data_IF_644319201861
#
_entry.id   IF_644319201861
#
_cell.length_a   1.000
_cell.length_b   1.000
_cell.length_c   1.000
_cell.angle_alpha   90.00
_cell.angle_beta   90.00
_cell.angle_gamma   90.00
#
_symmetry.space_group_name_H-M   'P 1'
#
loop_
_entity.id
_entity.type
_entity.pdbx_description
1 polymer ?
2 non-polymer ?
3 non-polymer ?
4 non-polymer ?
5 water ?
#
# COMPACT_ATOMS: atom_id res chain seq x y z
N UNK A 15 16.34 -2.64 -30.86
CA UNK A 15 15.76 -2.60 -29.50
C UNK A 15 15.73 -3.97 -28.82
N UNK A 16 16.06 -4.05 -27.53
CA UNK A 16 16.05 -5.34 -26.85
C UNK A 16 14.61 -5.82 -26.64
N UNK A 17 14.45 -7.13 -26.57
CA UNK A 17 13.15 -7.73 -26.34
C UNK A 17 13.29 -8.74 -25.22
N UNK A 18 12.28 -8.83 -24.36
CA UNK A 18 12.30 -9.75 -23.23
C UNK A 18 10.98 -10.50 -23.23
N UNK A 19 11.07 -11.84 -23.10
CA UNK A 19 9.90 -12.71 -23.01
C UNK A 19 8.84 -12.38 -24.05
N UNK A 22 9.55 -6.91 -26.06
CA UNK A 22 9.30 -5.62 -26.68
C UNK A 22 9.61 -4.48 -25.67
N UNK A 23 10.88 -4.41 -25.25
CA UNK A 23 11.35 -3.48 -24.25
C UNK A 23 12.18 -2.42 -24.93
N UNK A 24 11.87 -1.15 -24.72
CA UNK A 24 12.43 -0.08 -25.55
C UNK A 24 13.06 1.06 -24.77
N UNK A 25 14.24 0.80 -24.19
CA UNK A 25 14.74 1.61 -23.09
C UNK A 25 16.16 2.07 -23.40
N UNK A 26 16.65 1.76 -24.60
CA UNK A 26 18.05 2.03 -24.88
C UNK A 26 18.28 3.48 -25.28
N UNK A 27 19.57 3.86 -25.40
CA UNK A 27 20.70 2.96 -25.09
C UNK A 27 21.26 3.06 -23.63
N UNK A 28 20.64 3.92 -22.81
CA UNK A 28 21.10 4.04 -21.43
C UNK A 28 20.98 2.71 -20.69
N UNK A 29 19.93 1.95 -20.97
CA UNK A 29 19.66 0.77 -20.14
C UNK A 29 19.88 -0.45 -21.02
N UNK A 30 20.73 -1.40 -20.57
CA UNK A 30 21.06 -2.56 -21.36
C UNK A 30 21.14 -3.82 -20.51
N UNK A 31 21.25 -4.96 -21.19
CA UNK A 31 21.41 -6.27 -20.55
C UNK A 31 20.22 -6.56 -19.63
N UNK A 32 19.06 -6.70 -20.26
CA UNK A 32 17.81 -6.82 -19.53
C UNK A 32 17.57 -8.27 -19.07
N UNK A 33 16.90 -8.41 -17.92
CA UNK A 33 16.51 -9.70 -17.39
C UNK A 33 15.08 -9.63 -16.91
N UNK A 34 14.27 -10.62 -17.25
CA UNK A 34 12.92 -10.67 -16.71
C UNK A 34 12.93 -10.81 -15.19
N UNK A 35 12.03 -10.07 -14.53
CA UNK A 35 11.81 -10.20 -13.09
C UNK A 35 10.42 -10.75 -12.79
N UNK A 36 9.40 -10.18 -13.41
CA UNK A 36 8.02 -10.59 -13.14
C UNK A 36 7.08 -9.70 -13.93
N UNK A 37 5.79 -9.94 -13.71
CA UNK A 37 4.78 -9.18 -14.44
C UNK A 37 3.81 -8.47 -13.51
N UNK A 38 2.62 -8.13 -14.03
CA UNK A 38 1.56 -7.55 -13.21
C UNK A 38 1.84 -6.18 -12.69
N UNK A 40 1.00 -3.49 -14.23
CA UNK A 40 0.26 -3.14 -15.44
C UNK A 40 1.09 -3.51 -16.67
N UNK A 41 2.06 -4.39 -16.48
CA UNK A 41 2.91 -4.71 -17.60
C UNK A 41 3.94 -5.75 -17.25
N UNK A 42 5.21 -5.46 -17.49
CA UNK A 42 6.21 -6.41 -17.05
C UNK A 42 7.42 -5.65 -16.54
N UNK A 43 8.11 -6.28 -15.59
CA UNK A 43 9.22 -5.66 -14.91
C UNK A 43 10.47 -6.43 -15.26
N UNK A 44 11.54 -5.70 -15.52
CA UNK A 44 12.82 -6.28 -15.80
C UNK A 44 13.86 -5.54 -14.97
N UNK A 45 15.00 -6.17 -14.78
CA UNK A 45 16.20 -5.47 -14.37
C UNK A 45 17.07 -5.14 -15.56
N UNK A 46 17.92 -4.15 -15.39
CA UNK A 46 18.70 -3.67 -16.51
C UNK A 46 19.93 -2.97 -15.98
N UNK A 47 20.98 -2.95 -16.79
CA UNK A 47 22.12 -2.12 -16.42
C UNK A 47 21.95 -0.66 -16.87
N UNK A 48 22.13 0.25 -15.91
CA UNK A 48 22.09 1.70 -16.16
C UNK A 48 23.52 2.12 -16.48
N UNK A 49 23.80 2.36 -17.77
CA UNK A 49 25.15 2.72 -18.21
C UNK A 49 25.54 4.14 -17.82
N UNK A 50 24.60 4.94 -17.34
CA UNK A 50 25.05 6.22 -16.80
C UNK A 50 25.54 6.07 -15.36
N UNK A 51 24.75 5.42 -14.52
CA UNK A 51 25.06 5.32 -13.10
C UNK A 51 25.83 4.06 -12.75
N UNK A 52 26.03 3.18 -13.73
CA UNK A 52 26.85 1.97 -13.60
C UNK A 52 26.33 1.06 -12.49
N UNK A 53 25.01 0.84 -12.51
CA UNK A 53 24.36 -0.03 -11.54
C UNK A 53 23.13 -0.62 -12.21
N UNK A 54 22.69 -1.79 -11.71
CA UNK A 54 21.47 -2.36 -12.24
C UNK A 54 20.27 -1.70 -11.56
N UNK A 55 19.20 -1.58 -12.33
CA UNK A 55 17.97 -0.91 -11.93
C UNK A 55 16.81 -1.81 -12.31
N UNK A 56 15.63 -1.43 -11.81
CA UNK A 56 14.37 -2.05 -12.20
C UNK A 56 13.65 -1.17 -13.19
N UNK A 57 13.08 -1.77 -14.24
CA UNK A 57 12.31 -1.04 -15.22
C UNK A 57 11.01 -1.79 -15.40
N UNK A 58 9.91 -1.07 -15.24
CA UNK A 58 8.58 -1.59 -15.56
C UNK A 58 8.10 -0.96 -16.86
N UNK A 59 7.68 -1.79 -17.79
CA UNK A 59 7.03 -1.33 -19.00
C UNK A 59 5.52 -1.27 -18.80
N UNK A 60 4.92 -0.11 -19.06
CA UNK A 60 3.49 0.16 -18.88
C UNK A 60 2.88 0.44 -20.25
N UNK A 61 1.77 -0.21 -20.56
CA UNK A 61 1.05 0.06 -21.79
C UNK A 61 -0.40 0.38 -21.48
N UNK A 62 -0.70 1.62 -21.07
CA UNK A 62 -2.01 1.91 -20.46
C UNK A 62 -3.06 2.60 -21.32
N UNK A 63 -2.71 3.02 -22.54
CA UNK A 63 -3.41 4.17 -23.13
C UNK A 63 -4.76 3.81 -23.72
N UNK A 64 -5.06 2.54 -23.87
CA UNK A 64 -6.37 2.11 -24.34
C UNK A 64 -7.43 2.22 -23.25
N UNK A 65 -7.14 1.66 -22.07
CA UNK A 65 -8.13 1.57 -21.01
C UNK A 65 -7.96 2.76 -20.08
N UNK A 66 -9.03 3.54 -19.93
CA UNK A 66 -8.98 4.76 -19.13
C UNK A 66 -8.61 4.47 -17.69
N UNK A 67 -8.98 3.28 -17.23
CA UNK A 67 -8.64 2.81 -15.89
C UNK A 67 -7.14 2.70 -15.70
N UNK A 68 -6.45 2.15 -16.70
CA UNK A 68 -5.00 2.06 -16.65
C UNK A 68 -4.42 3.45 -16.61
N UNK A 69 -5.00 4.36 -17.38
CA UNK A 69 -4.41 5.69 -17.46
C UNK A 69 -4.53 6.39 -16.13
N UNK A 70 -5.62 6.12 -15.43
CA UNK A 70 -5.83 6.66 -14.10
C UNK A 70 -4.77 6.17 -13.14
N UNK A 71 -4.64 4.84 -13.00
CA UNK A 71 -3.67 4.32 -12.04
C UNK A 71 -2.26 4.80 -12.39
N UNK A 72 -1.93 4.80 -13.68
CA UNK A 72 -0.59 5.24 -14.12
C UNK A 72 -0.31 6.70 -13.76
N UNK A 73 -1.26 7.59 -14.10
CA UNK A 73 -1.12 8.99 -13.75
C UNK A 73 -1.00 9.22 -12.24
N UNK A 74 -1.79 8.49 -11.43
CA UNK A 74 -1.71 8.65 -9.98
C UNK A 74 -0.34 8.27 -9.46
N UNK A 75 0.13 7.09 -9.85
CA UNK A 75 1.42 6.62 -9.37
C UNK A 75 2.52 7.61 -9.76
N UNK A 76 2.53 8.06 -11.02
CA UNK A 76 3.59 8.95 -11.48
C UNK A 76 3.56 10.28 -10.74
N UNK A 77 2.38 10.88 -10.68
CA UNK A 77 2.25 12.17 -10.03
C UNK A 77 2.66 12.13 -8.58
N UNK A 78 2.17 11.14 -7.84
CA UNK A 78 2.50 11.09 -6.42
C UNK A 78 3.96 10.77 -6.23
N UNK A 79 4.49 9.77 -6.92
CA UNK A 79 5.88 9.38 -6.60
C UNK A 79 6.90 10.44 -7.05
N UNK A 80 6.59 11.23 -8.07
CA UNK A 80 7.48 12.33 -8.46
C UNK A 80 7.44 13.46 -7.43
N UNK A 81 6.34 13.58 -6.69
CA UNK A 81 6.26 14.67 -5.71
C UNK A 81 6.82 14.26 -4.36
N UNK A 82 6.74 12.99 -4.01
CA UNK A 82 7.21 12.54 -2.71
C UNK A 82 8.72 12.32 -2.76
N UNK A 83 9.38 12.58 -1.65
CA UNK A 83 10.81 12.28 -1.51
C UNK A 83 10.98 11.81 -0.07
N UNK A 84 11.15 10.48 0.12
CA UNK A 84 11.24 9.92 1.46
C UNK A 84 12.01 8.60 1.41
N UNK A 85 12.87 8.35 2.42
CA UNK A 85 13.69 7.13 2.40
C UNK A 85 12.89 5.84 2.32
N UNK A 86 11.63 5.82 2.83
CA UNK A 86 10.84 4.59 2.86
C UNK A 86 9.71 4.64 1.82
N UNK A 87 9.87 5.42 0.76
CA UNK A 87 8.97 5.41 -0.35
C UNK A 87 9.82 5.27 -1.60
N UNK A 88 9.40 4.39 -2.51
CA UNK A 88 10.21 4.20 -3.71
C UNK A 88 10.23 5.47 -4.58
N UNK A 89 11.39 5.81 -5.07
CA UNK A 89 11.48 6.94 -5.96
C UNK A 89 11.34 6.54 -7.44
N UNK A 90 11.03 7.48 -8.31
CA UNK A 90 11.17 7.27 -9.74
C UNK A 90 12.46 7.93 -10.18
N UNK A 91 13.40 7.14 -10.71
CA UNK A 91 14.70 7.64 -11.17
C UNK A 91 14.63 8.23 -12.57
N UNK A 92 13.76 7.69 -13.42
CA UNK A 92 13.77 8.06 -14.82
C UNK A 92 12.43 7.56 -15.38
N UNK A 93 11.92 8.21 -16.42
CA UNK A 93 10.79 7.70 -17.18
C UNK A 93 11.17 7.82 -18.64
N UNK A 94 10.98 6.73 -19.38
CA UNK A 94 11.31 6.65 -20.80
C UNK A 94 10.02 6.62 -21.58
N UNK A 95 9.91 7.46 -22.63
CA UNK A 95 8.79 7.35 -23.54
C UNK A 95 9.17 8.11 -24.80
N UNK A 96 8.37 7.91 -25.84
CA UNK A 96 8.62 8.58 -27.13
C UNK A 96 8.57 10.12 -27.02
N UNK A 97 9.17 10.81 -27.97
CA UNK A 97 9.23 12.29 -27.86
C UNK A 97 7.93 12.97 -28.11
N UNK A 98 6.95 12.30 -28.71
CA UNK A 98 5.69 12.95 -29.07
C UNK A 98 4.55 12.09 -28.59
N UNK A 99 3.40 12.73 -28.33
CA UNK A 99 2.23 11.97 -27.91
C UNK A 99 1.83 10.95 -28.95
N UNK A 100 1.90 11.36 -30.24
CA UNK A 100 1.52 10.49 -31.36
C UNK A 100 2.27 9.19 -31.31
N UNK A 101 3.57 9.26 -31.03
CA UNK A 101 4.44 8.10 -31.04
C UNK A 101 4.50 7.39 -29.71
N UNK A 102 3.86 7.94 -28.67
CA UNK A 102 3.95 7.39 -27.33
C UNK A 102 2.92 6.28 -27.15
N UNK A 103 3.38 5.02 -27.07
CA UNK A 103 2.47 3.92 -26.84
C UNK A 103 2.75 3.25 -25.50
N UNK A 104 4.01 3.22 -25.07
CA UNK A 104 4.38 2.64 -23.79
C UNK A 104 5.11 3.69 -22.97
N UNK A 105 5.09 3.52 -21.67
CA UNK A 105 5.88 4.32 -20.75
C UNK A 105 6.68 3.34 -19.90
N UNK A 106 7.98 3.64 -19.70
CA UNK A 106 8.87 2.82 -18.86
C UNK A 106 9.24 3.60 -17.62
N UNK A 107 8.97 3.02 -16.44
CA UNK A 107 9.33 3.64 -15.16
C UNK A 107 10.59 2.96 -14.64
N UNK A 108 11.63 3.75 -14.36
CA UNK A 108 12.89 3.23 -13.83
C UNK A 108 12.95 3.52 -12.33
N UNK A 109 13.22 2.50 -11.53
CA UNK A 109 13.40 2.63 -10.09
C UNK A 109 14.69 1.94 -9.66
N UNK A 110 15.13 2.28 -8.44
CA UNK A 110 16.18 1.48 -7.82
C UNK A 110 15.82 -0.01 -7.84
N UNK A 111 16.82 -0.87 -8.10
CA UNK A 111 16.64 -2.32 -8.04
C UNK A 111 16.54 -2.79 -6.58
N UNK A 112 15.43 -3.42 -6.21
CA UNK A 112 15.26 -3.91 -4.87
C UNK A 112 15.30 -5.46 -4.87
N UNK A 113 16.08 -6.04 -3.97
CA UNK A 113 16.30 -7.49 -3.98
C UNK A 113 14.99 -8.30 -3.95
N UNK A 114 13.98 -7.83 -3.20
CA UNK A 114 12.79 -8.67 -3.01
C UNK A 114 11.64 -7.77 -2.55
N UNK A 115 10.52 -8.37 -2.19
CA UNK A 115 9.45 -7.61 -1.54
C UNK A 115 8.96 -8.47 -0.40
N UNK A 116 8.13 -7.89 0.46
CA UNK A 116 7.77 -8.62 1.68
C UNK A 116 6.88 -9.83 1.37
N UNK A 117 6.08 -9.78 0.31
CA UNK A 117 5.30 -10.97 -0.06
C UNK A 117 6.23 -12.13 -0.39
N UNK A 118 7.21 -11.90 -1.27
CA UNK A 118 8.15 -12.95 -1.67
C UNK A 118 8.94 -13.42 -0.48
N UNK A 119 9.32 -12.47 0.39
CA UNK A 119 10.12 -12.83 1.57
C UNK A 119 9.32 -13.72 2.53
N UNK A 120 8.06 -13.38 2.78
CA UNK A 120 7.25 -14.17 3.72
C UNK A 120 6.84 -15.53 3.15
N UNK A 121 6.95 -15.75 1.84
CA UNK A 121 6.73 -17.10 1.31
C UNK A 121 7.77 -18.10 1.82
N UNK A 122 9.01 -17.67 2.05
CA UNK A 122 9.99 -18.67 2.43
C UNK A 122 10.87 -18.33 3.62
N UNK A 123 10.75 -17.15 4.22
CA UNK A 123 11.68 -16.77 5.27
C UNK A 123 10.88 -16.47 6.54
N UNK A 124 11.28 -17.13 7.63
CA UNK A 124 10.87 -16.70 8.96
C UNK A 124 11.57 -15.40 9.36
N UNK A 125 10.81 -14.42 9.88
CA UNK A 125 11.41 -13.16 10.33
C UNK A 125 11.75 -13.20 11.81
N UNK A 126 12.95 -12.72 12.18
CA UNK A 126 13.23 -12.56 13.60
C UNK A 126 12.32 -11.49 14.20
N UNK A 127 12.15 -11.45 15.53
CA UNK A 127 11.45 -10.26 16.07
C UNK A 127 12.18 -8.98 15.70
N UNK A 128 13.54 -8.99 15.67
CA UNK A 128 14.22 -7.75 15.30
C UNK A 128 13.86 -7.29 13.89
N UNK A 129 13.70 -8.22 12.94
CA UNK A 129 13.28 -7.85 11.58
C UNK A 129 11.85 -7.35 11.52
N UNK A 130 10.94 -7.96 12.29
CA UNK A 130 9.54 -7.52 12.31
C UNK A 130 9.51 -6.09 12.79
N UNK A 131 10.24 -5.84 13.87
CA UNK A 131 10.17 -4.51 14.47
C UNK A 131 10.73 -3.47 13.50
N UNK A 132 11.88 -3.74 12.91
CA UNK A 132 12.50 -2.83 11.93
C UNK A 132 11.61 -2.59 10.71
N UNK A 133 11.05 -3.66 10.14
CA UNK A 133 10.14 -3.50 9.01
C UNK A 133 8.95 -2.66 9.40
N UNK A 134 8.32 -2.93 10.55
CA UNK A 134 7.13 -2.17 10.94
C UNK A 134 7.49 -0.72 11.11
N UNK A 135 8.65 -0.46 11.79
CA UNK A 135 9.07 0.93 11.97
C UNK A 135 9.14 1.61 10.60
N UNK A 136 9.78 0.94 9.63
CA UNK A 136 9.98 1.61 8.34
C UNK A 136 8.64 1.81 7.61
N UNK A 137 7.75 0.83 7.66
CA UNK A 137 6.42 1.00 7.10
C UNK A 137 5.76 2.23 7.67
N UNK A 138 5.73 2.34 9.02
CA UNK A 138 5.00 3.47 9.60
C UNK A 138 5.71 4.79 9.36
N UNK A 139 7.04 4.77 9.30
CA UNK A 139 7.77 6.01 9.01
C UNK A 139 7.40 6.54 7.62
N UNK A 140 7.37 5.64 6.67
CA UNK A 140 6.92 6.04 5.34
C UNK A 140 5.46 6.49 5.31
N UNK A 141 4.62 5.75 6.02
CA UNK A 141 3.20 6.10 6.05
C UNK A 141 3.00 7.43 6.73
N UNK A 142 3.81 7.77 7.75
CA UNK A 142 3.66 9.10 8.36
C UNK A 142 3.81 10.20 7.31
N UNK A 143 4.79 10.03 6.41
CA UNK A 143 5.00 11.03 5.38
C UNK A 143 3.80 11.06 4.41
N UNK A 144 3.36 9.90 3.96
CA UNK A 144 2.22 9.82 3.06
C UNK A 144 1.04 10.55 3.67
N UNK A 145 0.68 10.16 4.90
CA UNK A 145 -0.49 10.76 5.54
C UNK A 145 -0.28 12.26 5.80
N UNK A 146 0.94 12.66 6.10
CA UNK A 146 1.17 14.09 6.29
C UNK A 146 0.93 14.91 5.01
N UNK A 147 0.98 14.27 3.84
CA UNK A 147 0.65 14.92 2.60
C UNK A 147 -0.83 14.85 2.31
N UNK A 148 -1.62 14.33 3.24
CA UNK A 148 -3.08 14.17 3.08
C UNK A 148 -3.38 13.12 2.02
N UNK A 149 -2.47 12.19 1.81
CA UNK A 149 -2.67 11.13 0.86
C UNK A 149 -2.93 9.83 1.62
N UNK A 150 -3.83 9.03 1.08
CA UNK A 150 -4.09 7.64 1.49
C UNK A 150 -3.52 6.65 0.48
N UNK A 151 -2.73 5.65 0.93
CA UNK A 151 -2.18 4.73 -0.04
C UNK A 151 -3.26 3.80 -0.60
N UNK A 152 -4.06 3.24 0.31
CA UNK A 152 -5.25 2.46 -0.01
C UNK A 152 -4.97 1.06 -0.58
N UNK A 153 -3.73 0.62 -0.67
CA UNK A 153 -3.50 -0.75 -1.09
C UNK A 153 -2.23 -1.26 -0.48
N UNK A 154 -2.06 -1.01 0.80
CA UNK A 154 -0.85 -1.49 1.47
C UNK A 154 -0.99 -3.00 1.68
N UNK A 155 0.04 -3.75 1.34
CA UNK A 155 0.07 -5.21 1.49
C UNK A 155 1.54 -5.62 1.31
N UNK A 156 1.88 -6.86 1.58
CA UNK A 156 3.35 -7.24 1.49
C UNK A 156 3.94 -7.00 0.14
N UNK A 157 3.21 -7.30 -0.94
CA UNK A 157 3.84 -7.19 -2.27
C UNK A 157 4.09 -5.73 -2.66
N UNK A 158 3.54 -4.76 -1.90
CA UNK A 158 3.84 -3.35 -2.17
C UNK A 158 4.87 -2.79 -1.21
N UNK A 159 5.67 -3.65 -0.60
CA UNK A 159 6.73 -3.20 0.30
C UNK A 159 8.01 -3.82 -0.27
N UNK A 160 8.82 -3.01 -0.89
CA UNK A 160 10.05 -3.50 -1.49
C UNK A 160 11.19 -3.49 -0.47
N UNK A 161 12.14 -4.40 -0.64
CA UNK A 161 13.24 -4.58 0.30
C UNK A 161 14.55 -4.75 -0.45
N UNK A 162 15.59 -4.06 -0.01
CA UNK A 162 16.90 -4.26 -0.68
C UNK A 162 17.74 -5.23 0.12
N UNK A 163 19.04 -5.42 -0.27
CA UNK A 163 19.81 -6.55 0.32
C UNK A 163 20.13 -6.30 1.77
N UNK A 164 19.98 -5.06 2.23
CA UNK A 164 20.25 -4.70 3.60
C UNK A 164 18.95 -4.41 4.33
N UNK A 165 17.83 -4.88 3.76
CA UNK A 165 16.46 -4.75 4.41
C UNK A 165 15.99 -3.35 4.59
N UNK A 166 16.50 -2.42 3.78
CA UNK A 166 15.81 -1.13 3.68
C UNK A 166 14.51 -1.36 2.98
N UNK A 167 13.44 -0.78 3.54
CA UNK A 167 12.07 -1.00 3.09
C UNK A 167 11.49 0.24 2.41
N UNK A 168 10.88 0.06 1.25
CA UNK A 168 10.28 1.21 0.54
C UNK A 168 8.89 0.86 0.06
N UNK A 169 7.93 1.74 0.38
CA UNK A 169 6.54 1.53 -0.04
C UNK A 169 6.44 1.85 -1.52
N UNK A 170 5.70 1.04 -2.26
CA UNK A 170 5.55 1.30 -3.68
C UNK A 170 4.06 1.18 -4.06
N UNK A 171 3.77 1.38 -5.33
CA UNK A 171 2.44 1.26 -5.96
C UNK A 171 1.32 2.13 -5.42
N UNK A 172 1.30 3.38 -5.82
CA UNK A 172 0.27 4.34 -5.40
C UNK A 172 -0.86 4.44 -6.40
N UNK A 173 -1.08 3.39 -7.18
CA UNK A 173 -2.06 3.47 -8.25
C UNK A 173 -3.50 3.57 -7.75
N UNK A 174 -3.77 3.17 -6.51
CA UNK A 174 -5.09 3.36 -5.94
C UNK A 174 -5.15 4.45 -4.90
N UNK A 175 -4.10 5.25 -4.78
CA UNK A 175 -4.05 6.29 -3.77
C UNK A 175 -5.02 7.46 -4.08
N UNK A 176 -5.44 8.11 -3.01
CA UNK A 176 -6.43 9.21 -3.08
C UNK A 176 -6.05 10.28 -2.07
N UNK A 177 -6.57 11.52 -2.27
CA UNK A 177 -6.48 12.53 -1.23
C UNK A 177 -7.53 12.20 -0.17
N UNK A 178 -7.15 12.32 1.09
CA UNK A 178 -8.09 11.97 2.16
C UNK A 178 -9.33 12.88 2.09
N UNK A 179 -10.47 12.30 2.43
CA UNK A 179 -11.74 13.03 2.31
C UNK A 179 -12.71 12.50 3.36
N UNK A 180 -12.47 12.81 4.64
CA UNK A 180 -13.28 12.18 5.69
C UNK A 180 -14.71 12.60 5.66
N UNK A 181 -15.00 13.83 5.21
CA UNK A 181 -16.37 14.28 5.22
C UNK A 181 -17.24 13.52 4.25
N UNK A 182 -16.67 12.92 3.22
CA UNK A 182 -17.44 12.14 2.27
C UNK A 182 -17.18 10.63 2.38
N UNK A 183 -16.82 10.12 3.57
CA UNK A 183 -16.46 8.71 3.70
C UNK A 183 -17.68 7.77 3.79
N UNK A 184 -18.88 8.24 4.09
CA UNK A 184 -19.97 7.32 4.41
C UNK A 184 -20.63 6.77 3.14
N UNK A 185 -21.02 5.51 3.20
CA UNK A 185 -21.70 4.87 2.08
C UNK A 185 -22.54 3.75 2.69
N UNK A 186 -23.28 3.08 1.85
CA UNK A 186 -24.10 2.00 2.31
C UNK A 186 -23.38 0.66 2.40
N UNK A 187 -24.17 -0.32 2.85
CA UNK A 187 -23.74 -1.67 3.09
C UNK A 187 -23.45 -2.41 1.80
N UNK A 188 -22.29 -3.09 1.78
CA UNK A 188 -21.89 -3.92 0.63
C UNK A 188 -21.63 -3.06 -0.61
N UNK A 189 -21.04 -1.89 -0.41
CA UNK A 189 -20.55 -1.05 -1.50
C UNK A 189 -19.27 -1.62 -2.06
N UNK A 190 -19.20 -1.70 -3.38
CA UNK A 190 -18.11 -2.38 -4.03
C UNK A 190 -16.80 -1.62 -3.79
N UNK A 191 -15.71 -2.36 -3.72
CA UNK A 191 -14.42 -1.75 -3.39
C UNK A 191 -13.34 -2.44 -4.20
N UNK A 192 -12.24 -1.74 -4.51
CA UNK A 192 -11.25 -2.23 -5.48
C UNK A 192 -10.00 -2.80 -4.81
N UNK A 193 -9.49 -2.14 -3.77
CA UNK A 193 -8.21 -2.51 -3.15
C UNK A 193 -8.23 -3.96 -2.61
N UNK A 194 -7.03 -4.56 -2.46
CA UNK A 194 -6.87 -5.99 -2.11
C UNK A 194 -7.66 -6.50 -0.89
N UNK A 195 -8.36 -7.63 -1.10
CA UNK A 195 -9.43 -8.03 -0.18
C UNK A 195 -8.90 -8.31 1.23
N UNK A 196 -7.80 -9.09 1.34
CA UNK A 196 -7.34 -9.52 2.66
C UNK A 196 -6.90 -8.39 3.54
N UNK A 197 -6.74 -7.18 3.01
CA UNK A 197 -6.16 -6.07 3.78
C UNK A 197 -7.17 -4.97 3.97
N UNK A 198 -8.43 -5.25 3.61
CA UNK A 198 -9.53 -4.31 3.73
C UNK A 198 -10.04 -4.22 5.17
N UNK A 199 -10.21 -3.00 5.65
CA UNK A 199 -10.76 -2.79 7.00
C UNK A 199 -12.24 -3.18 7.06
N UNK A 200 -12.73 -3.57 8.23
CA UNK A 200 -14.09 -4.08 8.30
C UNK A 200 -15.11 -3.06 7.84
N UNK A 201 -14.85 -1.76 8.12
CA UNK A 201 -15.86 -0.76 7.71
C UNK A 201 -16.05 -0.63 6.17
N UNK A 202 -15.10 -1.07 5.34
CA UNK A 202 -15.27 -1.01 3.89
C UNK A 202 -16.52 -1.77 3.49
N UNK A 203 -16.78 -2.89 4.19
CA UNK A 203 -17.92 -3.72 3.85
C UNK A 203 -19.21 -3.22 4.49
N UNK A 204 -19.11 -2.28 5.39
CA UNK A 204 -20.24 -1.84 6.19
C UNK A 204 -20.73 -0.47 5.75
N UNK A 205 -19.82 0.55 5.74
CA UNK A 205 -20.32 1.93 5.62
C UNK A 205 -19.24 2.91 5.24
N UNK A 206 -18.10 2.44 4.72
CA UNK A 206 -16.95 3.31 4.43
C UNK A 206 -16.52 3.19 2.96
N UNK A 207 -16.18 4.33 2.37
CA UNK A 207 -15.56 4.39 1.02
C UNK A 207 -14.03 4.30 1.08
N UNK A 208 -13.44 4.27 2.26
CA UNK A 208 -11.99 4.16 2.41
C UNK A 208 -11.29 5.48 2.16
N UNK A 209 -11.94 6.58 2.51
CA UNK A 209 -11.44 7.94 2.32
C UNK A 209 -10.83 8.54 3.58
N UNK A 210 -10.53 7.73 4.60
CA UNK A 210 -9.82 8.25 5.77
C UNK A 210 -8.54 7.46 6.03
N UNK A 211 -7.65 8.11 6.79
CA UNK A 211 -6.32 7.54 7.03
C UNK A 211 -6.39 6.21 7.78
N UNK A 212 -7.45 6.03 8.58
CA UNK A 212 -7.60 4.78 9.31
C UNK A 212 -7.67 3.54 8.41
N UNK A 213 -7.98 3.67 7.11
CA UNK A 213 -8.00 2.51 6.21
C UNK A 213 -6.60 1.95 6.07
N UNK A 214 -5.58 2.82 6.05
CA UNK A 214 -4.20 2.36 5.86
C UNK A 214 -3.67 1.72 7.13
N UNK A 215 -4.07 2.24 8.30
CA UNK A 215 -3.58 1.64 9.53
C UNK A 215 -4.08 0.21 9.66
N UNK A 216 -5.34 -0.05 9.28
CA UNK A 216 -5.82 -1.42 9.30
C UNK A 216 -4.91 -2.31 8.46
N UNK A 217 -4.64 -1.87 7.21
CA UNK A 217 -3.79 -2.69 6.35
C UNK A 217 -2.43 -2.97 7.03
N UNK A 218 -1.82 -1.97 7.69
CA UNK A 218 -0.53 -2.20 8.35
C UNK A 218 -0.66 -3.24 9.48
N UNK A 219 -1.77 -3.19 10.22
CA UNK A 219 -2.06 -4.19 11.22
C UNK A 219 -2.08 -5.56 10.61
N UNK A 220 -2.75 -5.69 9.45
CA UNK A 220 -2.77 -7.00 8.78
C UNK A 220 -1.36 -7.44 8.38
N UNK A 221 -0.53 -6.48 7.94
CA UNK A 221 0.86 -6.82 7.54
C UNK A 221 1.65 -7.27 8.76
N UNK A 222 1.44 -6.59 9.89
CA UNK A 222 2.15 -6.98 11.10
C UNK A 222 1.78 -8.39 11.52
N UNK A 223 0.48 -8.70 11.53
CA UNK A 223 0.02 -10.05 11.83
C UNK A 223 0.70 -11.08 10.93
N UNK A 224 0.78 -10.77 9.63
CA UNK A 224 1.32 -11.70 8.67
C UNK A 224 2.83 -11.89 8.88
N UNK A 225 3.53 -10.82 9.29
CA UNK A 225 4.94 -10.98 9.61
C UNK A 225 5.14 -11.89 10.82
N UNK A 226 4.21 -11.92 11.75
CA UNK A 226 4.35 -12.73 12.97
C UNK A 226 4.17 -14.20 12.67
N UNK A 227 3.37 -14.55 11.64
CA UNK A 227 3.10 -15.97 11.40
C UNK A 227 3.38 -16.47 9.97
N UNK A 228 3.76 -15.59 9.05
CA UNK A 228 3.92 -15.93 7.63
C UNK A 228 2.62 -16.39 6.94
N UNK A 229 1.47 -15.88 7.32
CA UNK A 229 0.22 -16.35 6.73
C UNK A 229 -0.68 -15.14 6.89
N UNK A 230 -1.52 -14.84 5.93
CA UNK A 230 -2.46 -13.71 6.11
C UNK A 230 -3.40 -13.97 7.28
N UNK A 231 -3.68 -12.92 8.05
CA UNK A 231 -4.52 -13.13 9.21
C UNK A 231 -5.99 -13.29 8.82
N UNK A 232 -6.44 -12.61 7.76
CA UNK A 232 -7.86 -12.57 7.37
C UNK A 232 -7.99 -12.93 5.87
N UNK A 233 -7.80 -14.20 5.53
CA UNK A 233 -7.77 -14.56 4.09
C UNK A 233 -9.15 -14.84 3.53
N UNK A 234 -9.99 -13.80 3.43
CA UNK A 234 -11.35 -14.01 2.99
C UNK A 234 -11.36 -14.45 1.54
N UNK A 235 -12.29 -15.36 1.20
CA UNK A 235 -12.32 -15.87 -0.16
C UNK A 235 -13.24 -15.07 -1.09
N UNK A 236 -14.01 -14.15 -0.56
CA UNK A 236 -14.90 -13.32 -1.36
C UNK A 236 -15.33 -12.16 -0.46
N UNK A 237 -16.16 -11.26 -0.99
CA UNK A 237 -16.35 -9.93 -0.39
C UNK A 237 -16.85 -9.99 1.05
N UNK A 238 -18.03 -10.59 1.30
CA UNK A 238 -18.56 -10.60 2.68
C UNK A 238 -17.78 -11.56 3.57
N UNK A 239 -17.17 -12.61 2.96
CA UNK A 239 -16.34 -13.55 3.71
C UNK A 239 -15.21 -12.81 4.39
N UNK A 240 -14.71 -11.76 3.79
CA UNK A 240 -13.64 -11.01 4.46
C UNK A 240 -14.12 -10.51 5.82
N UNK A 241 -15.33 -9.95 5.87
CA UNK A 241 -15.84 -9.44 7.15
C UNK A 241 -15.97 -10.58 8.15
N UNK A 242 -16.40 -11.76 7.70
CA UNK A 242 -16.59 -12.80 8.71
C UNK A 242 -15.23 -13.38 9.22
N UNK A 243 -14.14 -13.30 8.45
CA UNK A 243 -12.85 -13.62 9.04
C UNK A 243 -12.47 -12.61 10.10
N UNK A 244 -12.67 -11.33 9.80
CA UNK A 244 -12.31 -10.31 10.78
C UNK A 244 -13.07 -10.53 12.07
N UNK A 245 -14.38 -10.71 11.97
CA UNK A 245 -15.17 -10.89 13.20
C UNK A 245 -14.87 -12.21 13.90
N UNK A 246 -14.40 -13.23 13.18
CA UNK A 246 -14.04 -14.47 13.83
C UNK A 246 -12.84 -14.36 14.77
N UNK A 247 -12.01 -13.33 14.61
CA UNK A 247 -10.90 -13.09 15.52
C UNK A 247 -11.21 -11.96 16.48
N UNK A 248 -11.71 -10.83 15.97
CA UNK A 248 -12.00 -9.71 16.87
C UNK A 248 -13.18 -10.02 17.79
N UNK A 249 -14.09 -10.88 17.36
CA UNK A 249 -15.34 -11.11 18.09
C UNK A 249 -16.41 -10.07 17.75
N UNK A 250 -17.55 -10.20 18.43
CA UNK A 250 -18.71 -9.30 18.13
C UNK A 250 -18.37 -7.87 18.51
N UNK A 251 -18.65 -6.87 17.65
CA UNK A 251 -18.49 -5.47 18.09
C UNK A 251 -19.40 -5.13 19.28
N UNK A 252 -18.88 -4.24 20.12
CA UNK A 252 -19.57 -3.73 21.29
C UNK A 252 -20.78 -2.93 20.88
N UNK A 253 -21.66 -2.72 21.83
CA UNK A 253 -22.84 -1.87 21.58
C UNK A 253 -22.42 -0.47 21.17
N UNK A 254 -21.37 0.08 21.84
CA UNK A 254 -20.89 1.40 21.46
C UNK A 254 -20.43 1.43 20.01
N UNK A 255 -19.70 0.42 19.59
CA UNK A 255 -19.17 0.45 18.25
C UNK A 255 -20.25 0.23 17.20
N UNK A 256 -21.26 -0.57 17.53
CA UNK A 256 -22.43 -0.65 16.64
C UNK A 256 -23.15 0.69 16.56
N UNK A 257 -23.28 1.35 17.69
CA UNK A 257 -24.08 2.59 17.68
C UNK A 257 -23.41 3.65 16.80
N UNK A 258 -22.11 3.48 16.54
CA UNK A 258 -21.42 4.42 15.60
C UNK A 258 -21.75 4.17 14.19
N UNK A 259 -22.34 3.02 13.88
CA UNK A 259 -22.76 2.67 12.53
C UNK A 259 -24.23 3.05 12.37
N UNK A 260 -24.51 4.17 11.74
CA UNK A 260 -25.91 4.61 11.74
C UNK A 260 -26.69 3.88 10.68
N UNK A 261 -26.01 3.46 9.63
CA UNK A 261 -26.72 2.82 8.54
C UNK A 261 -27.39 1.53 9.00
N UNK A 262 -28.69 1.43 8.77
CA UNK A 262 -29.48 0.32 9.37
C UNK A 262 -29.15 -1.02 8.72
N UNK A 263 -28.94 -1.05 7.39
CA UNK A 263 -28.61 -2.33 6.76
C UNK A 263 -27.31 -2.87 7.32
N UNK A 264 -26.33 -2.01 7.51
CA UNK A 264 -25.05 -2.48 8.02
C UNK A 264 -25.18 -2.92 9.47
N UNK A 265 -25.81 -2.05 10.28
CA UNK A 265 -26.02 -2.36 11.69
C UNK A 265 -26.81 -3.66 11.86
N UNK A 266 -27.93 -3.80 11.17
CA UNK A 266 -28.74 -5.00 11.38
C UNK A 266 -28.06 -6.25 10.88
N UNK A 267 -27.20 -6.14 9.86
CA UNK A 267 -26.37 -7.31 9.52
C UNK A 267 -25.54 -7.77 10.74
N UNK A 268 -24.86 -6.84 11.36
CA UNK A 268 -24.03 -7.21 12.48
C UNK A 268 -24.89 -7.76 13.64
N UNK A 269 -26.08 -7.18 13.85
CA UNK A 269 -26.91 -7.65 14.96
C UNK A 269 -27.47 -9.03 14.69
N UNK A 270 -27.56 -9.43 13.40
CA UNK A 270 -28.11 -10.72 13.05
C UNK A 270 -27.13 -11.89 13.30
N UNK A 271 -25.84 -11.62 13.57
CA UNK A 271 -24.84 -12.68 13.73
C UNK A 271 -24.87 -13.22 15.17
N UNK A 272 -24.59 -14.51 15.39
CA UNK A 272 -24.46 -15.03 16.75
C UNK A 272 -23.26 -14.35 17.42
N UNK A 273 -23.33 -14.27 18.74
CA UNK A 273 -22.22 -13.75 19.52
C UNK A 273 -20.96 -14.57 19.25
N UNK A 274 -19.83 -13.87 19.05
CA UNK A 274 -18.50 -14.45 18.78
C UNK A 274 -17.55 -13.84 19.80
N UNK A 275 -16.79 -14.66 20.52
CA UNK A 275 -15.81 -14.10 21.43
C UNK A 275 -14.52 -13.73 20.72
N UNK A 276 -13.83 -12.79 21.32
CA UNK A 276 -12.52 -12.43 20.80
C UNK A 276 -11.54 -13.60 20.96
N UNK A 277 -10.67 -13.78 19.97
CA UNK A 277 -9.55 -14.70 20.06
C UNK A 277 -8.34 -13.91 20.56
N UNK A 278 -7.76 -14.28 21.69
CA UNK A 278 -6.62 -13.51 22.21
C UNK A 278 -5.44 -13.56 21.25
N UNK A 279 -4.80 -12.40 21.07
CA UNK A 279 -3.66 -12.32 20.16
C UNK A 279 -2.54 -13.28 20.58
N UNK A 280 -2.33 -13.46 21.90
CA UNK A 280 -1.22 -14.32 22.31
C UNK A 280 -1.56 -15.79 22.17
N UNK A 281 -2.83 -16.13 21.96
CA UNK A 281 -3.12 -17.49 21.53
C UNK A 281 -2.88 -17.70 20.05
N UNK A 282 -3.16 -16.68 19.23
CA UNK A 282 -2.89 -16.75 17.80
C UNK A 282 -1.41 -16.66 17.51
N UNK A 283 -0.66 -15.92 18.32
CA UNK A 283 0.75 -15.67 18.06
C UNK A 283 1.55 -15.95 19.33
N UNK A 284 1.72 -17.21 19.73
CA UNK A 284 2.28 -17.47 21.06
C UNK A 284 3.78 -17.16 21.14
N UNK A 285 4.46 -16.95 20.01
CA UNK A 285 5.88 -16.63 20.04
C UNK A 285 6.14 -15.13 19.92
N UNK A 286 5.09 -14.34 19.75
CA UNK A 286 5.28 -12.91 19.47
C UNK A 286 5.68 -12.15 20.72
N UNK A 287 6.41 -11.07 20.52
CA UNK A 287 6.69 -10.11 21.57
C UNK A 287 5.39 -9.48 22.07
N UNK A 288 5.25 -9.40 23.40
CA UNK A 288 3.97 -8.89 23.93
C UNK A 288 3.71 -7.44 23.52
N UNK A 289 4.77 -6.65 23.37
CA UNK A 289 4.57 -5.26 22.93
C UNK A 289 4.09 -5.20 21.50
N UNK A 290 4.61 -6.09 20.65
CA UNK A 290 4.11 -6.17 19.28
C UNK A 290 2.60 -6.43 19.27
N UNK A 291 2.15 -7.34 20.15
CA UNK A 291 0.75 -7.71 20.12
C UNK A 291 -0.11 -6.60 20.67
N UNK A 292 0.40 -5.85 21.64
CA UNK A 292 -0.37 -4.65 22.06
C UNK A 292 -0.57 -3.66 20.91
N UNK A 293 0.48 -3.38 20.14
CA UNK A 293 0.34 -2.47 19.02
C UNK A 293 -0.53 -3.08 17.93
N UNK A 294 -0.41 -4.40 17.71
CA UNK A 294 -1.30 -5.07 16.74
C UNK A 294 -2.75 -4.80 17.11
N UNK A 295 -3.07 -5.02 18.40
CA UNK A 295 -4.45 -4.86 18.84
C UNK A 295 -4.97 -3.46 18.51
N UNK A 296 -4.12 -2.44 18.71
CA UNK A 296 -4.51 -1.07 18.48
C UNK A 296 -4.66 -0.74 17.00
N UNK A 297 -3.94 -1.39 16.14
CA UNK A 297 -4.09 -1.20 14.70
C UNK A 297 -5.31 -1.93 14.19
N UNK A 298 -5.52 -3.13 14.69
CA UNK A 298 -6.67 -3.94 14.27
C UNK A 298 -7.88 -3.71 15.17
N UNK A 299 -8.20 -2.45 15.46
CA UNK A 299 -9.37 -2.08 16.23
C UNK A 299 -10.56 -1.92 15.29
N UNK A 300 -11.69 -2.52 15.67
CA UNK A 300 -12.90 -2.52 14.79
C UNK A 300 -13.38 -1.10 14.44
N UNK A 301 -13.49 -0.23 15.43
CA UNK A 301 -14.07 1.07 15.24
C UNK A 301 -12.97 1.96 14.68
N UNK A 302 -13.10 2.47 13.46
CA UNK A 302 -11.99 3.24 12.86
C UNK A 302 -11.69 4.51 13.56
N UNK A 303 -12.66 5.08 14.30
CA UNK A 303 -12.36 6.27 15.10
C UNK A 303 -11.51 5.97 16.33
N UNK A 304 -11.52 4.74 16.83
CA UNK A 304 -10.68 4.36 17.97
C UNK A 304 -9.35 3.76 17.55
N UNK A 305 -9.16 3.50 16.27
CA UNK A 305 -7.94 2.88 15.77
C UNK A 305 -6.77 3.84 15.93
N UNK A 306 -5.59 3.30 16.24
CA UNK A 306 -4.43 4.14 16.47
C UNK A 306 -4.05 4.83 15.17
N UNK A 307 -3.53 6.06 15.27
CA UNK A 307 -3.07 6.80 14.11
C UNK A 307 -1.58 6.57 13.93
N UNK A 308 -1.04 6.97 12.74
CA UNK A 308 0.34 6.62 12.43
C UNK A 308 1.33 7.18 13.46
N UNK A 309 1.20 8.44 13.87
CA UNK A 309 2.19 9.00 14.76
C UNK A 309 2.16 8.36 16.15
N UNK A 310 0.96 7.93 16.59
CA UNK A 310 0.83 7.22 17.87
C UNK A 310 1.46 5.86 17.79
N UNK A 311 1.29 5.22 16.63
CA UNK A 311 1.91 3.92 16.42
C UNK A 311 3.43 4.05 16.49
N UNK A 312 4.00 5.09 15.85
CA UNK A 312 5.45 5.28 15.94
C UNK A 312 5.89 5.45 17.38
N UNK A 313 5.09 6.11 18.20
CA UNK A 313 5.45 6.32 19.61
C UNK A 313 5.16 5.12 20.51
N UNK A 314 4.67 4.03 19.96
CA UNK A 314 4.33 2.87 20.79
C UNK A 314 5.60 2.20 21.35
N UNK A 315 5.55 1.71 22.60
CA UNK A 315 6.74 1.07 23.19
C UNK A 315 7.37 -0.04 22.35
N UNK A 316 6.64 -0.74 21.47
CA UNK A 316 7.27 -1.76 20.62
C UNK A 316 8.36 -1.18 19.73
N UNK A 317 8.22 0.10 19.38
CA UNK A 317 9.12 0.74 18.42
C UNK A 317 10.16 1.64 19.09
N UNK A 318 10.29 1.57 20.41
CA UNK A 318 11.10 2.54 21.14
C UNK A 318 12.56 2.52 20.71
N UNK A 319 13.07 1.38 20.25
CA UNK A 319 14.47 1.37 19.80
C UNK A 319 14.70 2.35 18.64
N UNK A 320 13.67 2.58 17.84
CA UNK A 320 13.80 3.37 16.60
C UNK A 320 13.14 4.75 16.67
N UNK A 321 12.14 4.93 17.55
CA UNK A 321 11.33 6.15 17.48
C UNK A 321 12.15 7.42 17.68
N UNK A 322 12.03 8.32 16.75
CA UNK A 322 12.65 9.62 16.82
C UNK A 322 11.92 10.61 15.93
N UNK A 323 10.94 11.37 16.48
CA UNK A 323 10.07 12.15 15.60
C UNK A 323 10.83 13.15 14.77
N UNK A 324 11.97 13.65 15.26
CA UNK A 324 12.80 14.54 14.44
C UNK A 324 13.41 13.86 13.24
N UNK A 325 13.48 12.53 13.22
CA UNK A 325 14.02 11.81 12.09
C UNK A 325 12.92 11.07 11.34
N UNK A 326 11.67 11.51 11.48
CA UNK A 326 10.50 10.92 10.83
C UNK A 326 9.81 12.06 10.09
N UNK A 327 10.32 12.42 8.91
CA UNK A 327 9.93 13.67 8.28
C UNK A 327 8.55 13.63 7.68
N UNK A 328 8.02 14.83 7.47
CA UNK A 328 6.71 15.00 6.86
C UNK A 328 6.86 15.77 5.55
N UNK A 329 5.78 15.78 4.77
CA UNK A 329 5.80 16.42 3.46
C UNK A 329 5.75 17.93 3.59
N UNK A 330 6.39 18.60 2.62
CA UNK A 330 6.51 20.05 2.62
C UNK A 330 5.16 20.70 2.42
N UNK A 331 4.24 20.03 1.75
CA UNK A 331 2.89 20.55 1.59
C UNK A 331 1.97 19.38 1.28
N UNK A 332 0.69 19.49 1.51
CA UNK A 332 -0.19 18.39 1.12
C UNK A 332 -0.49 18.41 -0.38
N UNK A 333 -0.96 17.27 -0.86
CA UNK A 333 -1.79 17.13 -2.08
C UNK A 333 -3.13 17.76 -1.84
N UNK A 340 -11.48 10.71 -11.20
CA UNK A 340 -11.39 11.07 -12.62
C UNK A 340 -12.58 10.51 -13.45
N UNK A 341 -13.22 11.41 -14.21
CA UNK A 341 -14.16 11.04 -15.27
C UNK A 341 -13.51 11.01 -16.64
N UNK A 342 -12.33 11.61 -16.76
CA UNK A 342 -11.50 12.04 -17.89
C UNK A 342 -11.40 11.09 -19.09
N UNK A 343 -11.58 11.61 -20.30
CA UNK A 343 -11.31 10.78 -21.47
C UNK A 343 -9.80 10.58 -21.56
N UNK A 344 -9.41 9.32 -21.80
CA UNK A 344 -8.00 8.96 -21.90
C UNK A 344 -7.18 9.91 -22.78
N UNK A 345 -7.80 10.57 -23.76
CA UNK A 345 -7.01 11.51 -24.57
C UNK A 345 -6.46 12.61 -23.69
N UNK A 346 -7.26 13.12 -22.77
CA UNK A 346 -6.69 14.06 -21.83
C UNK A 346 -5.79 13.32 -20.86
N UNK A 347 -6.05 12.04 -20.54
CA UNK A 347 -5.16 11.35 -19.59
C UNK A 347 -3.82 11.03 -20.23
N UNK A 348 -3.83 10.50 -21.46
CA UNK A 348 -2.57 10.33 -22.20
C UNK A 348 -1.78 11.62 -22.22
N UNK A 349 -2.49 12.71 -22.50
CA UNK A 349 -1.87 14.02 -22.55
C UNK A 349 -1.29 14.39 -21.20
N UNK A 350 -1.99 14.00 -20.12
CA UNK A 350 -1.54 14.33 -18.78
C UNK A 350 -0.31 13.53 -18.42
N UNK A 351 -0.31 12.26 -18.79
CA UNK A 351 0.86 11.41 -18.60
C UNK A 351 2.05 11.94 -19.40
N UNK A 352 1.80 12.31 -20.65
CA UNK A 352 2.87 12.89 -21.47
C UNK A 352 3.48 14.10 -20.78
N UNK A 353 2.62 15.00 -20.28
CA UNK A 353 3.10 16.20 -19.61
C UNK A 353 3.83 15.88 -18.32
N UNK A 354 3.33 14.92 -17.51
CA UNK A 354 3.95 14.66 -16.19
C UNK A 354 5.33 14.07 -16.37
N UNK A 355 5.60 13.48 -17.53
CA UNK A 355 6.83 12.76 -17.71
C UNK A 355 7.87 13.56 -18.51
N UNK A 356 7.56 14.81 -18.82
CA UNK A 356 8.42 15.64 -19.67
C UNK A 356 9.80 15.90 -19.05
N UNK A 357 9.87 16.01 -17.72
CA UNK A 357 11.10 16.42 -17.09
C UNK A 357 12.24 15.42 -17.36
N UNK A 358 11.92 14.20 -17.81
CA UNK A 358 12.97 13.22 -18.08
C UNK A 358 13.46 13.21 -19.52
N UNK A 359 12.93 14.09 -20.38
CA UNK A 359 13.40 14.19 -21.76
C UNK A 359 14.60 15.13 -21.84
N UNK A 360 15.52 14.89 -22.79
CA UNK A 360 16.67 15.75 -23.10
C UNK A 360 16.31 17.22 -23.25
X LIG B 1 17.86 -5.83 12.53
X LIG B 1 17.06 -6.38 11.40
X LIG B 1 19.52 -6.55 12.41
X LIG B 1 18.29 -4.11 12.12
X LIG C 1 -7.34 7.15 18.94
X LIG C 1 -6.36 6.90 20.06
X LIG C 1 -8.85 7.81 19.68
X LIG C 1 -6.73 8.58 18.01
X LIG D 1 8.25 -19.61 6.85
X LIG D 1 8.82 -20.52 5.81
X LIG D 1 6.48 -20.14 7.08
X LIG D 1 8.72 -19.65 8.63
X LIG E 1 -14.40 -8.55 -4.07
X LIG E 1 -13.42 -9.35 -4.84
X LIG E 1 -14.18 -7.10 -4.26
X LIG E 1 -15.77 -8.84 -4.57
X LIG E 1 -14.26 -8.87 -2.68
X LIG F 1 12.98 -5.01 -7.97
X LIG F 1 10.75 -4.87 -8.28
X LIG F 1 10.76 -3.47 -8.21
X LIG F 1 11.96 -2.81 -7.96
X LIG F 1 9.49 -5.24 -8.49
X LIG F 1 8.76 -4.11 -8.51
X LIG F 1 10.38 0.03 -12.15
X LIG F 1 9.32 -0.01 -11.66
X LIG F 1 7.95 0.01 -11.06
X LIG F 1 6.69 -1.35 -9.52
X LIG F 1 6.64 -2.25 -8.28
X LIG F 1 9.00 -6.67 -8.65
X LIG F 1 7.46 -8.18 -9.78
X LIG F 1 6.18 -7.66 -9.23
X LIG F 1 7.92 -8.70 -8.40
X LIG F 1 8.12 -7.39 -7.63
X LIG F 1 13.09 -3.62 -7.85
X LIG F 1 11.84 -5.61 -8.17
X LIG F 1 12.01 -1.47 -7.87
X LIG F 1 9.51 -3.03 -8.33
X LIG F 1 7.88 -0.85 -9.86
X LIG F 1 5.59 -6.72 -10.21
X LIG F 1 4.48 -6.09 -9.88
X LIG F 1 3.35 -5.45 -9.55
X LIG F 1 5.67 -1.19 -10.20
X LIG F 1 8.34 -6.96 -9.95
X LIG F 1 9.12 -9.47 -8.37
X LIG F 1 8.98 -7.67 -6.51
X LIG F 1 6.99 -4.01 -8.73
#
# INVERSE_FOLDING_TARGET
HHHHHHMAAAAAAGPEMVRGQVFDVGPRYTNLSYIGEGAYGMVCSAYDNLNKVRVAIKKISPFEHQTYCQRTLREIKILLRFRHENIIGINDIIRAPTIEQMKDVYIVQDLMETDLYKLLKTQHLSNDHICYFLYQILRGLKYIHSANVLHRDLKPSNLLLNTTCDLKICDFGLARVADPDHDHTGFLTEYVATRWYRAPEIMLNSKGYTKSIDIWSVGCILAEMLSNRPIFPGKHYLDQLNHILGILGSPSQEDLNCIINLKARNYLLSLPHKNKVPWNRLFPNADSKALDLLDKMLTFNPHKRIEVEQALAHPYLEQYYDPSDEPIAEAPFKFDMELDDLPKEKLKELIFEETARFQPGYRS
DMS S O C1 C2
DMS S O C1 C2
DMS S O C1 C2
SO4 S O1 O2 O3 O4
E9W C2 C4 C5 C6 N9 C8 CAA CAB CAC CAE CAG CAK CAM CAN CAR CAT N1 N3 N6 N7 NAD NAO NAP NAQ OAF OAL OAS OAU SAH
#
